data_IF_753696165077
#
_entry.id   IF_753696165077
#
_cell.length_a   1.000
_cell.length_b   1.000
_cell.length_c   1.000
_cell.angle_alpha   90.00
_cell.angle_beta   90.00
_cell.angle_gamma   90.00
#
_symmetry.space_group_name_H-M   'P 1'
#
loop_
_entity.id
_entity.type
_entity.pdbx_description
1 polymer ?
#
# COMPACT_ATOMS: atom_id res chain seq x y z
N UNK A 1 16.76 -9.42 -14.43
CA UNK A 1 16.98 -8.51 -13.61
C UNK A 1 17.43 -8.75 -12.65
N UNK A 2 18.90 -8.29 -11.69
CA UNK A 2 19.12 -8.25 -10.62
C UNK A 2 18.85 -7.61 -9.47
N UNK A 3 18.50 -8.79 -8.75
CA UNK A 3 17.56 -7.95 -7.58
C UNK A 3 18.18 -7.03 -6.25
N UNK A 4 18.15 -6.06 -6.30
CA UNK A 4 19.19 -5.25 -5.11
C UNK A 4 18.28 -4.99 -4.19
N UNK A 5 18.77 -5.38 -2.95
CA UNK A 5 18.09 -4.64 -1.60
C UNK A 5 18.18 -3.20 -1.56
N UNK A 6 17.37 -2.33 -0.93
CA UNK A 6 17.52 -1.09 -0.79
C UNK A 6 16.96 -0.67 0.64
N UNK A 7 17.25 -0.53 1.52
CA UNK A 7 16.44 0.31 3.07
C UNK A 7 15.59 1.28 2.76
N UNK A 8 14.93 1.19 3.33
CA UNK A 8 13.03 2.36 3.01
C UNK A 8 14.10 3.26 4.33
N UNK A 9 14.15 4.53 3.75
CA UNK A 9 14.53 5.48 4.94
C UNK A 9 13.38 6.35 5.05
N UNK A 10 13.04 6.65 6.12
CA UNK A 10 12.04 7.85 6.77
C UNK A 10 12.40 9.27 5.85
N UNK A 11 11.34 10.42 5.32
CA UNK A 11 11.26 11.16 3.94
C UNK A 11 10.61 12.35 5.56
N UNK A 12 10.89 13.62 5.30
CA UNK A 12 10.48 14.36 6.12
C UNK A 12 9.16 14.71 5.39
N UNK A 13 8.51 16.08 5.46
CA UNK A 13 7.19 16.09 5.20
C UNK A 13 7.80 17.18 3.78
N UNK A 14 8.77 17.75 4.27
CA UNK A 14 9.21 18.64 2.80
C UNK A 14 9.65 17.54 1.54
N UNK A 15 10.43 16.32 1.77
CA UNK A 15 10.48 15.63 0.93
C UNK A 15 9.93 14.65 0.44
N UNK A 16 8.67 14.47 1.19
CA UNK A 16 7.29 13.89 0.84
C UNK A 16 6.74 14.59 -0.30
N UNK A 17 6.55 16.15 -0.06
CA UNK A 17 6.12 16.93 -1.22
C UNK A 17 6.72 16.99 -2.06
N UNK A 18 8.40 17.18 -2.00
CA UNK A 18 8.94 17.14 -3.27
C UNK A 18 9.05 15.82 -3.81
N UNK A 19 8.67 14.63 -3.53
CA UNK A 19 9.12 13.46 -4.34
C UNK A 19 7.25 13.33 -5.21
N UNK A 20 5.95 14.11 -3.91
CA UNK A 20 4.82 13.84 -4.86
C UNK A 20 5.01 14.57 -5.97
N UNK A 21 5.85 15.91 -5.98
CA UNK A 21 5.70 16.91 -7.15
C UNK A 21 6.33 16.63 -8.18
N UNK A 22 7.74 15.91 -7.81
CA UNK A 22 8.31 15.49 -8.93
C UNK A 22 8.06 13.95 -9.83
N UNK A 23 6.92 13.45 -9.04
CA UNK A 23 6.20 12.22 -10.16
C UNK A 23 7.04 11.18 -10.69
N UNK A 24 8.34 11.19 -9.81
CA UNK A 24 9.18 10.43 -10.48
C UNK A 24 8.66 8.77 -9.62
N UNK A 25 8.30 8.05 -10.79
CA UNK A 25 8.03 6.57 -10.69
C UNK A 25 8.40 5.67 -9.42
N UNK A 26 10.10 5.99 -9.73
CA UNK A 26 11.11 5.07 -8.47
C UNK A 26 11.03 5.37 -7.34
N UNK A 27 10.75 6.35 -7.27
CA UNK A 27 10.22 7.32 -5.84
C UNK A 27 8.87 7.51 -5.24
N UNK A 28 8.06 7.35 -6.36
CA UNK A 28 6.49 7.23 -6.11
C UNK A 28 6.57 5.86 -5.60
N UNK A 29 6.61 4.95 -6.37
CA UNK A 29 7.07 3.24 -6.10
C UNK A 29 7.54 2.78 -4.23
N UNK A 30 8.55 3.51 -3.78
CA UNK A 30 9.27 3.60 -2.28
C UNK A 30 8.19 4.08 -1.15
N UNK A 31 7.46 5.47 -1.42
CA UNK A 31 6.93 6.56 -0.87
C UNK A 31 5.60 6.09 0.16
N UNK A 32 4.82 5.68 -0.48
CA UNK A 32 3.86 4.31 0.75
C UNK A 32 4.38 3.23 1.28
N UNK A 33 5.57 2.85 1.28
CA UNK A 33 6.23 1.98 2.05
C UNK A 33 6.93 2.55 3.31
N UNK A 34 8.02 3.81 2.69
CA UNK A 34 7.94 4.58 3.53
C UNK A 34 6.88 4.97 4.97
N UNK A 35 6.12 5.47 4.15
CA UNK A 35 5.47 6.24 4.98
C UNK A 35 4.36 5.53 5.74
N UNK A 36 4.20 4.56 5.37
CA UNK A 36 3.20 3.24 6.05
C UNK A 36 4.20 3.14 7.17
N UNK A 37 5.71 2.33 7.34
CA UNK A 37 6.53 2.43 8.17
C UNK A 37 6.57 3.15 9.34
N UNK A 38 6.88 4.50 9.04
CA UNK A 38 7.34 5.58 9.87
C UNK A 38 6.35 6.97 9.98
N UNK A 39 5.98 6.94 8.90
CA UNK A 39 5.22 8.65 9.64
C UNK A 39 4.01 8.26 10.45
N UNK A 40 4.42 9.32 11.57
CA UNK A 40 3.91 9.13 12.69
C UNK A 40 2.49 9.32 12.87
N UNK A 41 1.89 9.46 11.84
CA UNK A 41 0.25 9.81 12.05
C UNK A 41 -0.60 8.68 10.81
N UNK A 42 -0.92 8.08 11.08
CA UNK A 42 -2.08 6.69 10.29
C UNK A 42 -3.00 7.49 9.57
N UNK A 43 -3.67 8.36 10.13
CA UNK A 43 -4.88 9.40 8.93
C UNK A 43 -4.14 9.73 7.76
N UNK A 44 -2.87 10.17 8.13
CA UNK A 44 -2.09 11.25 7.28
C UNK A 44 -1.77 9.90 6.03
N UNK A 45 -0.76 9.06 6.58
CA UNK A 45 -0.16 8.06 5.96
C UNK A 45 -1.22 7.55 4.95
N UNK A 46 -2.17 6.90 5.55
CA UNK A 46 -3.56 6.26 4.92
C UNK A 46 -3.98 7.09 3.76
N UNK A 47 -4.04 8.25 3.85
CA UNK A 47 -4.62 9.45 2.85
C UNK A 47 -3.87 9.38 1.80
N UNK A 48 -2.00 9.15 2.40
CA UNK A 48 -1.34 9.39 0.58
C UNK A 48 -1.28 8.16 -0.04
N UNK A 49 -1.08 6.88 0.88
CA UNK A 49 -1.77 5.35 0.07
C UNK A 49 -2.90 5.63 -0.87
N UNK A 50 -4.19 6.25 -0.24
CA UNK A 50 -4.99 6.38 -1.08
C UNK A 50 -5.12 7.23 -2.63
N UNK A 51 -4.52 8.38 -2.17
CA UNK A 51 -4.28 9.04 -3.40
C UNK A 51 -3.59 8.59 -4.61
N UNK A 52 -1.75 7.82 -3.66
CA UNK A 52 -1.18 6.73 -4.96
C UNK A 52 -1.94 6.34 -5.38
N UNK A 53 -2.66 5.72 -4.79
CA UNK A 53 -3.65 4.26 -5.41
C UNK A 53 -4.59 4.65 -6.55
N UNK A 54 -4.62 6.55 -7.15
CA UNK A 54 -4.98 6.63 -7.97
C UNK A 54 -4.22 6.84 -9.03
N UNK A 55 -2.83 6.69 -8.74
CA UNK A 55 -1.79 6.56 -9.88
C UNK A 55 -2.14 5.87 -11.24
N UNK A 56 -1.67 6.78 -12.51
CA UNK A 56 -1.86 5.92 -13.73
C UNK A 56 -0.57 4.45 -13.96
N UNK A 57 0.26 5.02 -12.97
CA UNK A 57 1.36 3.37 -12.89
C UNK A 57 0.49 1.98 -11.72
N UNK A 58 0.73 0.79 -12.60
CA UNK A 58 0.56 0.14 -11.67
C UNK A 58 1.74 -0.84 -10.97
N UNK A 59 2.13 -0.21 -10.70
CA UNK A 59 3.28 -0.68 -9.57
C UNK A 59 2.96 0.78 -8.48
N UNK A 60 2.98 1.74 -8.78
CA UNK A 60 2.41 2.75 -7.62
C UNK A 60 1.31 2.01 -7.13
N UNK A 61 0.46 1.98 -7.34
CA UNK A 61 -0.88 1.68 -7.03
C UNK A 61 -0.85 0.07 -6.18
N UNK A 62 -0.18 -0.68 -6.69
CA UNK A 62 -0.26 -2.03 -5.64
C UNK A 62 0.92 -1.57 -4.75
N UNK A 63 1.74 -0.80 -4.87
CA UNK A 63 2.93 -0.15 -3.05
C UNK A 63 2.29 0.24 -2.59
N UNK A 64 1.04 1.49 -3.16
CA UNK A 64 0.35 1.74 -2.31
C UNK A 64 -0.77 1.26 -1.66
N UNK A 65 -1.07 0.06 -1.53
CA UNK A 65 -1.80 -1.40 -1.22
C UNK A 65 -1.44 -1.76 0.05
N UNK A 66 0.07 -2.02 -0.62
CA UNK A 66 1.00 -2.50 0.27
C UNK A 66 1.52 -1.01 1.11
N UNK A 67 1.71 -0.02 1.87
CA UNK A 67 2.19 1.03 2.47
C UNK A 67 0.94 0.44 2.96
N UNK A 68 -0.25 0.82 2.91
CA UNK A 68 -1.60 0.63 3.84
C UNK A 68 -1.09 -0.95 5.18
N UNK A 69 -0.93 -1.88 4.40
CA UNK A 69 -0.60 -3.28 5.10
C UNK A 69 0.81 -3.13 6.22
N UNK A 70 1.86 -1.94 5.92
CA UNK A 70 2.78 -1.34 6.45
C UNK A 70 1.91 -0.70 8.08
N UNK A 71 1.06 0.48 7.77
CA UNK A 71 0.00 1.35 8.55
C UNK A 71 -0.47 0.32 9.71
N UNK A 72 -1.23 -1.04 8.79
CA UNK A 72 -2.03 -1.83 9.56
C UNK A 72 -0.93 -2.59 10.73
N UNK A 73 0.45 -2.98 9.90
CA UNK A 73 1.07 -3.52 10.85
C UNK A 73 1.61 -3.01 11.90
N UNK A 74 2.64 -1.27 11.76
CA UNK A 74 3.14 -0.62 12.80
C UNK A 74 2.13 0.50 13.21
N UNK A 75 1.18 0.58 13.15
CA UNK A 75 -0.11 1.10 13.71
C UNK A 75 -1.26 0.58 13.87
N UNK A 76 -1.73 -0.55 13.54
CA UNK A 76 -2.93 -1.19 14.49
C UNK A 76 -3.82 -0.16 13.89
N UNK A 77 -4.62 0.49 13.12
CA UNK A 77 -5.53 1.53 13.17
C UNK A 77 -5.80 1.60 11.18
N UNK A 78 -6.56 1.76 10.65
CA UNK A 78 -6.96 1.69 9.65
C UNK A 78 -8.85 2.26 9.17
N UNK A 79 -9.17 3.09 9.09
CA UNK A 79 -10.55 3.38 8.09
C UNK A 79 -10.72 2.35 7.22
N UNK A 80 -11.35 1.23 7.59
CA UNK A 80 -11.93 0.08 6.50
C UNK A 80 -12.87 0.43 5.30
N UNK A 81 -13.84 1.77 5.85
CA UNK A 81 -14.88 2.25 5.04
C UNK A 81 -14.06 2.16 3.85
N UNK A 82 -12.89 3.13 4.01
CA UNK A 82 -12.62 4.12 2.79
C UNK A 82 -11.60 3.17 1.96
N UNK A 83 -10.72 2.29 2.39
CA UNK A 83 -9.69 1.33 1.63
C UNK A 83 -10.14 0.17 1.52
N UNK A 84 -11.08 -0.45 1.93
CA UNK A 84 -11.79 -1.18 1.16
C UNK A 84 -12.32 -1.63 -0.40
N UNK A 85 -12.99 -0.43 -0.25
CA UNK A 85 -13.47 -0.53 -2.17
C UNK A 85 -12.02 -0.18 -3.50
N UNK A 86 -11.05 0.65 -2.67
CA UNK A 86 -9.69 0.99 -3.61
C UNK A 86 -9.15 -0.38 -3.15
N UNK A 87 -8.35 -1.22 -2.00
CA UNK A 87 -7.97 -2.72 -2.10
C UNK A 87 -8.73 -3.35 -2.81
N UNK A 88 -10.17 -4.02 -2.93
CA UNK A 88 -10.79 -4.58 -3.57
C UNK A 88 -10.70 -4.43 -4.96
N UNK A 89 -10.81 -2.65 -5.74
CA UNK A 89 -10.67 -2.80 -6.95
C UNK A 89 -9.32 -2.96 -7.51
N UNK A 90 -8.01 -2.64 -7.33
CA UNK A 90 -6.51 -3.12 -7.70
C UNK A 90 -6.46 -4.33 -7.32
N UNK A 91 -7.33 -5.65 -6.51
CA UNK A 91 -7.41 -7.12 -6.40
C UNK A 91 -8.26 -7.52 -7.85
N UNK A 92 -8.49 -7.03 -8.26
CA UNK A 92 -9.50 -7.04 -9.51
C UNK A 92 -8.89 -6.63 -11.11
N UNK A 93 -8.36 -5.29 -10.76
CA UNK A 93 -7.70 -4.27 -12.04
C UNK A 93 -6.17 -4.20 -12.23
N UNK A 94 -5.60 -4.61 -11.48
CA UNK A 94 -3.93 -4.51 -11.10
C UNK A 94 -2.87 -6.03 -11.39
N UNK A 95 -3.53 -7.08 -12.61
CA UNK A 95 -2.98 -7.50 -12.51
C UNK A 95 -1.58 -8.30 -12.86
N UNK A 96 -0.88 -7.28 -13.08
CA UNK A 96 0.89 -7.60 -13.24
C UNK A 96 1.18 -7.23 -11.15
N UNK A 97 0.71 -6.75 -11.01
CA UNK A 97 1.55 -7.12 -9.30
C UNK A 97 0.21 -7.48 -8.15
N UNK A 98 -0.83 -8.23 -9.01
CA UNK A 98 -1.89 -8.81 -8.44
C UNK A 98 -0.98 -9.75 -6.69
N UNK A 99 -0.04 -10.43 -6.79
CA UNK A 99 0.95 -10.98 -6.08
C UNK A 99 1.28 -9.97 -4.47
N UNK A 100 1.23 -8.44 -5.04
CA UNK A 100 1.77 -7.39 -3.69
C UNK A 100 0.86 -7.26 -3.19
N UNK A 101 -0.62 -7.38 -3.88
CA UNK A 101 -2.09 -6.80 -3.50
C UNK A 101 -2.74 -8.06 -2.55
N UNK A 102 -2.29 -8.90 -2.77
CA UNK A 102 -2.68 -10.39 -1.91
C UNK A 102 -2.06 -10.52 -0.65
N UNK A 103 -0.17 -9.92 -0.79
CA UNK A 103 0.51 -9.93 0.22
C UNK A 103 -0.35 -9.25 1.45
N UNK A 104 -0.58 -7.76 0.46
CA UNK A 104 -0.69 -6.54 1.81
C UNK A 104 -1.62 -6.80 2.35
N UNK A 105 -2.75 -7.68 1.45
CA UNK A 105 -4.44 -8.28 2.05
C UNK A 105 -4.54 -8.72 3.30
N UNK A 106 -3.64 -10.14 2.64
CA UNK A 106 -3.22 -10.88 3.84
C UNK A 106 -2.39 -10.69 5.50
N UNK A 107 -1.74 -9.47 4.92
CA UNK A 107 -1.14 -8.62 6.59
C UNK A 107 -2.30 -7.71 6.83
N UNK A 108 -3.21 -6.92 5.98
CA UNK A 108 -3.78 -6.21 6.99
C UNK A 108 -5.43 -7.01 7.64
N UNK A 109 -5.58 -8.02 6.89
CA UNK A 109 -6.30 -8.89 7.21
C UNK A 109 -5.39 -9.87 8.77
N UNK A 110 -4.07 -10.09 8.82
CA UNK A 110 -3.90 -10.32 10.37
C UNK A 110 -3.32 -9.71 11.48
N UNK A 111 -3.37 -8.22 10.91
CA UNK A 111 -2.80 -7.36 11.63
C UNK A 111 -3.98 -6.65 12.49
N UNK A 112 -5.61 -6.52 11.78
CA UNK A 112 -6.43 -6.06 11.95
C UNK A 112 -7.50 -7.16 12.42
N UNK A 113 -7.17 -8.34 12.23
CA UNK A 113 -8.46 -9.16 12.87
C UNK A 113 -9.62 -9.62 11.38
N UNK A 114 -9.09 -8.42 10.48
CA UNK A 114 -10.28 -8.38 9.07
C UNK A 114 -10.45 -9.27 8.15
N UNK A 115 -11.01 -9.79 7.22
CA UNK A 115 -11.79 -10.32 6.30
C UNK A 115 -11.85 -10.05 4.74
N UNK A 116 -10.94 -9.22 4.47
CA UNK A 116 -10.97 -8.43 3.23
C UNK A 116 -10.61 -9.77 1.92
N UNK A 117 -11.04 -9.05 1.03
CA UNK A 117 -11.12 -10.39 0.08
C UNK A 117 -11.96 -12.02 0.22
N UNK A 118 -12.30 -12.14 1.23
CA UNK A 118 -12.93 -13.48 2.08
C UNK A 118 -12.95 -14.65 0.48
N UNK A 119 -13.83 -14.26 -0.44
CA UNK A 119 -14.19 -14.58 -1.33
C UNK A 119 -13.28 -15.69 -2.52
N UNK A 120 -12.03 -14.15 -2.56
CA UNK A 120 -10.68 -15.02 -3.40
C UNK A 120 -10.14 -15.96 -2.75
N UNK A 121 -9.88 -15.62 -1.29
CA UNK A 121 -9.24 -16.58 -0.23
C UNK A 121 -9.80 -18.26 -0.41
N UNK A 122 -10.94 -17.97 -0.92
CA UNK A 122 -11.93 -19.07 -0.59
C UNK A 122 -11.88 -19.83 -1.68
N UNK A 123 -11.84 -19.79 -2.97
CA UNK A 123 -11.95 -19.96 -4.25
C UNK A 123 -10.36 -20.55 -4.65
N UNK A 124 -8.99 -19.95 -3.98
CA UNK A 124 -7.78 -20.69 -4.22
C UNK A 124 -7.46 -22.05 -3.20
N UNK A 125 -8.61 -22.32 -2.39
CA UNK A 125 -8.22 -23.41 -1.92
C UNK A 125 -8.90 -24.70 -2.40
N UNK A 126 -9.66 -24.53 -3.27
CA UNK A 126 -10.09 -25.67 -4.07
C UNK A 126 -9.39 -25.91 -5.16
#
# INVERSE_FOLDING_TARGET
MERRYQEIREYTEHEIKEILDQQVIEELILLPISVGLYYHSWKIAQNLCLELAQHKDAHVRANAVFGLAHIARTKGKLDKRIIKPIILKELRQNEEYRGTIIDAISDINQFLGWKLAKRYFNNENQ
#
